data_IF_845674930910
#
_entry.id   IF_845674930910
#
_cell.length_a   1.000
_cell.length_b   1.000
_cell.length_c   1.000
_cell.angle_alpha   90.00
_cell.angle_beta   90.00
_cell.angle_gamma   90.00
#
_symmetry.space_group_name_H-M   'P 1'
#
loop_
_entity.id
_entity.type
_entity.pdbx_description
1 polymer ?
#
# COMPACT_ATOMS: atom_id res chain seq x y z
N UNK A 1 3.45 8.19 2.92
CA UNK A 1 4.10 7.81 4.03
C UNK A 1 2.86 7.28 4.70
N UNK A 2 1.51 8.03 4.53
CA UNK A 2 0.72 6.99 5.45
C UNK A 2 0.53 5.83 4.85
N UNK A 3 0.91 4.95 4.17
CA UNK A 3 0.95 3.47 3.93
C UNK A 3 2.15 2.58 4.98
N UNK A 4 2.70 2.97 5.32
CA UNK A 4 3.65 2.04 6.33
C UNK A 4 2.75 1.09 7.49
N UNK A 5 1.86 1.88 8.48
CA UNK A 5 1.33 0.79 8.81
C UNK A 5 0.51 -0.03 8.38
N UNK A 6 -0.62 0.40 7.13
CA UNK A 6 -1.38 -0.32 6.63
C UNK A 6 -0.35 -1.31 5.98
N UNK A 7 0.44 -1.08 5.06
CA UNK A 7 1.32 -2.20 4.66
C UNK A 7 2.04 -3.37 5.58
N UNK A 8 2.08 -2.44 6.81
CA UNK A 8 2.78 -3.32 7.91
C UNK A 8 1.87 -4.78 8.30
N UNK A 9 0.01 -4.77 8.13
CA UNK A 9 -0.77 -4.77 8.27
C UNK A 9 -1.07 -6.13 7.34
N UNK A 10 -0.67 -5.42 5.81
CA UNK A 10 -0.89 -6.41 4.88
C UNK A 10 0.00 -7.67 5.49
N UNK A 11 1.23 -6.96 6.03
CA UNK A 11 1.91 -8.71 6.14
C UNK A 11 1.41 -9.62 6.78
N UNK A 12 0.37 -9.02 7.60
CA UNK A 12 -0.31 -10.48 8.70
C UNK A 12 -1.02 -10.94 7.93
N UNK A 13 -2.20 -10.07 6.79
CA UNK A 13 -3.72 -10.51 6.34
C UNK A 13 -3.25 -11.13 4.57
N UNK A 14 -2.60 -11.25 4.09
CA UNK A 14 -1.44 -11.30 2.64
C UNK A 14 -2.03 -12.89 2.76
N UNK A 15 -1.96 -13.53 3.69
CA UNK A 15 -1.37 -14.76 3.84
C UNK A 15 -2.82 -15.79 3.43
N UNK A 16 -3.90 -14.76 4.12
CA UNK A 16 -5.37 -14.74 4.31
C UNK A 16 -5.89 -14.97 2.62
N UNK A 17 -5.71 -13.57 2.09
CA UNK A 17 -6.00 -13.10 0.72
C UNK A 17 -5.37 -14.30 -0.30
N UNK A 18 -4.27 -14.97 -0.29
CA UNK A 18 -3.85 -15.56 -1.21
C UNK A 18 -4.81 -16.69 -1.38
N UNK A 19 -5.35 -16.73 0.18
CA UNK A 19 -5.78 -18.43 -0.25
C UNK A 19 -7.26 -17.91 -1.61
N UNK A 20 -7.44 -16.68 -1.95
CA UNK A 20 -8.79 -16.34 -2.93
C UNK A 20 -8.36 -16.26 -4.00
N UNK A 21 -7.15 -15.29 -4.16
CA UNK A 21 -6.23 -14.39 -4.93
C UNK A 21 -5.10 -13.92 -4.84
N UNK A 22 -4.92 -14.04 -5.85
CA UNK A 22 -3.51 -13.25 -5.57
C UNK A 22 -3.09 -11.69 -5.33
N UNK A 23 -1.80 -11.56 -4.27
CA UNK A 23 -1.69 -10.55 -3.39
C UNK A 23 -0.43 -9.42 -3.71
N UNK A 24 -0.35 -8.66 -4.22
CA UNK A 24 1.01 -7.97 -4.40
C UNK A 24 0.71 -6.19 -3.97
N UNK A 25 1.66 -5.55 -3.29
CA UNK A 25 1.94 -4.05 -3.34
C UNK A 25 3.17 -3.31 -3.91
N UNK A 26 2.39 -2.63 -4.76
CA UNK A 26 2.98 -2.01 -5.98
C UNK A 26 3.18 -0.68 -5.77
N UNK A 27 4.81 0.12 -5.35
CA UNK A 27 4.83 1.35 -5.29
C UNK A 27 5.96 1.71 -6.18
N UNK A 28 6.25 3.33 -6.47
CA UNK A 28 6.77 4.14 -7.25
C UNK A 28 8.45 3.55 -6.82
N UNK A 29 8.79 3.47 -5.71
CA UNK A 29 10.51 2.53 -5.67
C UNK A 29 10.72 1.68 -6.92
N UNK A 30 12.24 1.66 -6.95
CA UNK A 30 12.89 0.82 -7.70
C UNK A 30 12.81 -0.80 -6.68
N UNK A 31 13.01 -1.66 -7.75
CA UNK A 31 13.17 -3.04 -6.80
C UNK A 31 13.92 -3.11 -5.92
N UNK A 32 14.55 -2.68 -6.09
CA UNK A 32 16.35 -2.79 -5.04
C UNK A 32 15.65 -1.73 -3.75
N UNK A 33 15.31 -0.87 -3.84
CA UNK A 33 14.92 0.09 -2.93
C UNK A 33 13.58 -0.65 -1.78
N UNK A 34 12.77 -1.37 -2.63
CA UNK A 34 11.49 -2.01 -2.06
C UNK A 34 12.37 -3.25 -1.20
N UNK A 35 12.74 -3.75 -1.75
CA UNK A 35 13.32 -5.01 -1.39
C UNK A 35 14.23 -4.95 -0.71
N UNK A 36 14.90 -3.51 0.14
CA UNK A 36 15.48 -3.21 1.37
C UNK A 36 14.90 -2.89 1.94
N UNK A 37 13.97 -2.08 1.67
CA UNK A 37 12.87 -1.02 2.76
C UNK A 37 12.14 -2.62 3.12
N UNK A 38 11.31 -3.62 2.12
CA UNK A 38 10.49 -4.80 3.36
C UNK A 38 11.18 -5.42 3.98
N UNK A 39 12.70 -5.93 3.50
CA UNK A 39 13.60 -6.42 4.75
C UNK A 39 14.17 -5.99 6.52
N UNK A 40 13.89 -4.41 5.78
CA UNK A 40 13.60 -4.16 7.21
C UNK A 40 12.51 -3.86 7.79
N UNK A 41 11.45 -3.94 7.43
CA UNK A 41 10.45 -3.71 8.50
C UNK A 41 9.48 -5.48 8.44
N UNK A 42 10.10 -6.28 7.77
CA UNK A 42 9.85 -7.93 8.26
C UNK A 42 8.48 -8.41 6.95
N UNK A 43 8.23 -7.36 6.00
CA UNK A 43 7.17 -7.93 4.89
C UNK A 43 7.58 -9.06 4.17
N UNK A 44 6.57 -10.17 3.86
CA UNK A 44 6.70 -11.21 3.53
C UNK A 44 5.73 -11.24 2.31
N UNK A 45 5.09 -9.99 1.46
CA UNK A 45 4.00 -10.45 1.01
C UNK A 45 4.70 -9.38 -0.74
N UNK A 46 4.63 -10.26 -1.75
CA UNK A 46 5.64 -9.75 -2.76
C UNK A 46 5.30 -7.95 -3.36
N UNK A 47 6.32 -7.36 -3.52
CA UNK A 47 6.25 -6.49 -3.95
C UNK A 47 6.40 -6.30 -5.63
N UNK A 48 5.87 -5.06 -6.14
CA UNK A 48 6.14 -5.10 -7.93
C UNK A 48 6.24 -3.39 -7.97
N UNK A 49 6.97 -3.30 -8.48
CA UNK A 49 7.67 -1.66 -8.98
C UNK A 49 6.85 -1.38 -9.96
N UNK A 50 6.35 0.19 -9.73
CA UNK A 50 6.05 0.93 -11.47
C UNK A 50 6.90 1.70 -11.63
N UNK A 51 7.84 2.30 -11.22
CA UNK A 51 8.75 2.90 -11.36
C UNK A 51 8.84 3.38 -13.00
N UNK A 52 9.42 4.29 -13.00
CA UNK A 52 8.91 4.94 -14.49
C UNK A 52 8.23 4.14 -15.64
N UNK A 53 6.97 4.16 -14.91
CA UNK A 53 5.70 3.28 -15.80
C UNK A 53 4.59 3.96 -15.60
N UNK A 54 3.33 4.12 -16.67
CA UNK A 54 2.27 4.95 -16.19
C UNK A 54 1.27 4.64 -15.47
N UNK A 55 1.20 3.25 -14.95
CA UNK A 55 0.62 2.33 -13.86
C UNK A 55 -0.15 3.01 -13.06
N UNK A 56 0.51 4.13 -11.91
CA UNK A 56 -0.31 4.24 -11.63
C UNK A 56 -1.40 5.75 -12.10
N UNK A 57 -0.83 6.39 -12.61
CA UNK A 57 -1.74 7.51 -13.50
C UNK A 57 -2.82 6.86 -14.23
N UNK A 58 -2.56 5.22 -14.82
CA UNK A 58 -3.90 4.89 -16.06
C UNK A 58 -4.89 4.14 -14.74
N UNK A 59 -4.40 4.07 -13.31
CA UNK A 59 -5.41 3.55 -11.95
C UNK A 59 -5.98 4.25 -11.66
N UNK A 60 -6.17 5.69 -11.48
CA UNK A 60 -6.48 6.78 -11.00
C UNK A 60 -5.58 6.98 -9.71
N UNK A 61 -4.22 6.60 -9.31
CA UNK A 61 -3.45 6.78 -8.12
C UNK A 61 -2.46 7.55 -8.19
N UNK A 62 -2.73 9.05 -8.89
CA UNK A 62 -1.73 10.61 -9.33
C UNK A 62 -3.20 11.28 -8.94
N UNK A 63 -2.59 12.14 -7.92
CA UNK A 63 -3.60 13.79 -8.12
C UNK A 63 -3.82 14.41 -9.10
N UNK A 64 -4.24 15.71 -9.77
CA UNK A 64 -4.00 16.39 -10.29
C UNK A 64 -2.50 17.29 -9.75
N UNK A 65 -1.93 17.42 -9.06
CA UNK A 65 -1.22 17.92 -8.18
C UNK A 65 0.47 17.36 -8.36
N UNK A 66 0.04 15.79 -9.04
CA UNK A 66 0.74 14.75 -9.44
C UNK A 66 1.18 13.98 -8.35
N UNK A 67 1.06 14.30 -6.75
CA UNK A 67 0.78 13.74 -5.60
C UNK A 67 0.36 11.68 -5.98
N UNK A 68 0.99 11.31 -5.21
CA UNK A 68 0.40 9.53 -5.43
C UNK A 68 -0.38 9.52 -4.39
N UNK A 69 -2.10 8.90 -5.02
CA UNK A 69 -2.56 8.67 -4.21
C UNK A 69 -2.93 6.62 -4.04
N UNK A 70 -3.11 6.31 -2.20
CA UNK A 70 -3.15 4.78 -1.83
C UNK A 70 -4.41 4.53 -2.47
N UNK A 71 -4.56 3.22 -2.72
CA UNK A 71 -5.32 2.71 -3.24
C UNK A 71 -5.58 1.15 -3.42
N UNK A 72 -6.85 0.35 -3.77
CA UNK A 72 -6.47 -0.99 -3.67
C UNK A 72 -7.04 -1.13 -5.26
N UNK A 73 -6.32 -2.15 -6.20
CA UNK A 73 -7.27 -2.53 -7.42
C UNK A 73 -7.26 -4.17 -7.59
N UNK A 74 -8.22 -4.58 -7.79
CA UNK A 74 -8.62 -6.14 -8.11
C UNK A 74 -8.19 -5.76 -9.54
N UNK A 75 -7.68 -6.99 -10.38
CA UNK A 75 -7.95 -7.73 -11.85
C UNK A 75 -8.00 -9.02 -11.90
N UNK A 76 -8.88 -9.34 -12.77
CA UNK A 76 -9.32 -10.20 -13.16
C UNK A 76 -8.76 -10.68 -14.74
N UNK A 77 -8.13 -11.96 -14.75
CA UNK A 77 -7.87 -12.64 -16.17
C UNK A 77 -8.86 -13.54 -16.77
N UNK A 78 -9.29 -12.98 -18.02
CA UNK A 78 -10.41 -13.51 -18.71
C UNK A 78 -9.73 -14.10 -20.33
N UNK A 79 -9.14 -14.97 -20.66
CA UNK A 79 -8.62 -15.53 -21.87
C UNK A 79 -7.22 -14.79 -21.73
N UNK A 80 -7.15 -13.92 -23.08
CA UNK A 80 -5.88 -13.09 -22.68
C UNK A 80 -6.03 -11.39 -22.56
N UNK A 81 -7.20 -11.50 -21.65
CA UNK A 81 -7.83 -10.22 -21.27
C UNK A 81 -7.17 -9.81 -19.98
N UNK A 82 -7.21 -8.70 -19.82
CA UNK A 82 -7.05 -8.51 -18.26
C UNK A 82 -7.95 -7.38 -17.61
N UNK A 83 -8.79 -7.79 -17.04
CA UNK A 83 -10.11 -6.84 -16.72
C UNK A 83 -9.60 -6.34 -15.08
N UNK A 84 -9.68 -4.60 -15.01
CA UNK A 84 -10.30 -4.28 -13.64
C UNK A 84 -11.54 -4.40 -13.51
N UNK A 85 -11.27 -5.13 -11.76
CA UNK A 85 -12.81 -5.81 -12.03
C UNK A 85 -13.47 -4.58 -10.40
N UNK A 86 -12.85 -4.66 -9.66
CA UNK A 86 -12.81 -3.36 -8.30
C UNK A 86 -11.85 -3.05 -8.39
N UNK A 87 -12.10 -1.66 -7.52
CA UNK A 87 -11.26 -0.86 -7.02
C UNK A 87 -11.44 0.06 -6.14
N UNK A 88 -10.44 0.91 -5.53
CA UNK A 88 -11.05 2.05 -4.02
C UNK A 88 -10.13 2.62 -3.68
N UNK A 89 -10.10 4.20 -3.52
CA UNK A 89 -9.20 4.64 -3.17
C UNK A 89 -9.30 4.74 -1.29
N UNK A 90 -7.93 4.83 -0.52
CA UNK A 90 -8.39 4.11 0.96
C UNK A 90 -7.05 5.61 1.49
N UNK A 91 -7.56 6.01 2.72
CA UNK A 91 -6.97 7.39 3.48
C UNK A 91 -6.63 7.21 5.10
N UNK A 92 -6.31 7.29 5.56
CA UNK A 92 -6.10 7.24 7.25
C UNK A 92 -7.63 7.02 7.30
N UNK A 93 -7.95 6.72 8.24
CA UNK A 93 -8.93 6.55 9.58
C UNK A 93 -10.91 5.70 8.60
N UNK A 94 -10.14 5.04 7.03
CA UNK A 94 -10.80 3.92 6.23
C UNK A 94 -10.88 2.57 6.80
N UNK A 95 -11.15 1.67 6.46
CA UNK A 95 -11.26 0.54 6.30
C UNK A 95 -10.41 -0.40 6.10
N UNK A 96 -9.57 0.20 5.17
CA UNK A 96 -7.93 -0.40 4.80
C UNK A 96 -6.72 0.49 5.38
N UNK A 97 -7.00 1.20 6.84
CA UNK A 97 -5.88 1.75 7.48
C UNK A 97 -6.43 1.36 9.26
N UNK A 98 -7.25 -0.03 9.67
CA UNK A 98 -7.98 -0.12 10.61
C UNK A 98 -7.52 0.22 11.91
N UNK A 99 -5.78 0.70 11.76
CA UNK A 99 -5.29 1.19 12.83
C UNK A 99 -6.08 2.33 14.06
N UNK A 100 -6.29 3.26 13.00
CA UNK A 100 -6.90 4.39 13.04
C UNK A 100 -8.60 4.00 13.63
N UNK A 101 -8.98 2.99 13.51
CA UNK A 101 -10.42 2.49 14.58
C UNK A 101 -10.09 1.80 15.59
N UNK A 102 -8.60 1.22 15.88
CA UNK A 102 -8.24 1.22 17.32
C UNK A 102 -7.94 2.19 17.97
N UNK A 103 -7.55 3.12 17.23
CA UNK A 103 -6.93 4.44 18.26
C UNK A 103 -8.14 5.14 18.57
N UNK A 104 -9.19 5.54 17.65
CA UNK A 104 -10.78 6.17 18.18
C UNK A 104 -11.23 5.42 19.46
N UNK A 105 -11.19 3.95 19.66
CA UNK A 105 -11.36 3.15 20.95
C UNK A 105 -10.55 3.48 22.31
N UNK A 106 -9.95 4.73 21.83
CA UNK A 106 -8.70 4.65 23.13
C UNK A 106 -8.93 6.17 23.29
N UNK A 107 -8.96 6.57 25.34
CA UNK A 107 -9.45 7.93 25.81
C UNK A 107 -8.53 8.93 25.05
N UNK A 108 -7.25 8.88 24.52
CA UNK A 108 -6.77 9.99 23.88
C UNK A 108 -7.05 9.67 22.08
N UNK A 109 -7.63 8.87 21.54
CA UNK A 109 -7.27 8.70 20.22
C UNK A 109 -5.89 8.49 19.98
N UNK A 110 -5.78 8.84 19.07
CA UNK A 110 -4.48 9.04 18.27
C UNK A 110 -3.20 9.53 18.78
N UNK A 111 -3.43 10.25 20.28
CA UNK A 111 -2.73 11.25 20.43
C UNK A 111 -1.16 11.50 19.76
N UNK A 112 -0.31 11.21 20.31
CA UNK A 112 0.93 11.92 19.76
C UNK A 112 1.77 11.09 19.52
N UNK A 113 1.04 10.00 18.62
CA UNK A 113 1.53 8.79 18.05
C UNK A 113 2.27 9.55 16.77
N UNK A 114 4.11 9.00 16.90
CA UNK A 114 4.55 9.25 15.78
C UNK A 114 4.34 8.62 14.49
N UNK A 115 3.62 7.52 14.06
CA UNK A 115 2.60 6.56 13.06
C UNK A 115 3.48 7.14 11.53
N UNK A 116 4.83 7.72 11.39
CA UNK A 116 5.68 7.64 11.01
C UNK A 116 7.30 7.30 10.81
N UNK A 117 6.94 5.73 10.75
CA UNK A 117 8.67 4.88 10.76
C UNK A 117 9.34 5.73 9.72
N UNK A 118 10.13 6.45 10.06
CA UNK A 118 10.74 7.53 8.84
C UNK A 118 11.59 6.71 8.17
N UNK A 119 10.73 6.35 7.00
CA UNK A 119 11.46 5.84 5.25
C UNK A 119 13.07 6.10 5.53
N UNK A 120 13.73 4.86 5.82
CA UNK A 120 15.28 4.84 5.28
C UNK A 120 15.41 6.21 3.97
N UNK A 121 16.02 6.58 3.91
CA UNK A 121 16.89 7.88 3.52
C UNK A 121 16.95 7.28 1.55
N UNK A 122 17.17 5.90 1.79
CA UNK A 122 16.89 5.17 0.31
C UNK A 122 15.45 5.13 -0.19
N UNK A 123 14.83 5.31 0.82
CA UNK A 123 13.16 5.19 0.45
C UNK A 123 12.55 6.81 0.20
N UNK A 124 13.08 8.13 0.24
CA UNK A 124 12.69 9.33 0.58
C UNK A 124 12.49 10.41 -0.57
N UNK A 125 12.41 9.19 -1.60
CA UNK A 125 11.81 10.12 -3.00
C UNK A 125 11.09 9.82 -3.52
N UNK A 126 9.89 9.90 -2.60
CA UNK A 126 8.47 10.02 -3.42
C UNK A 126 7.89 11.36 -2.37
#
# INVERSE_FOLDING_TARGET
MFLLHPADGYNGIHQHVVTRAGFAVSSPDRPMVQTQFAESRGWKFPMVSHAGSTFAADMGYVSAQGGWMPGVSVFRREGDSILRVSDTGFSPGDDFCSLWHFFDLLPGGVGDWPGRAKKPACCSAS
#
